data_IF_020107932241
#
_entry.id   IF_020107932241
#
_cell.length_a   1.000
_cell.length_b   1.000
_cell.length_c   1.000
_cell.angle_alpha   90.00
_cell.angle_beta   90.00
_cell.angle_gamma   90.00
#
_symmetry.space_group_name_H-M   'P 1'
#
loop_
_entity.id
_entity.type
_entity.pdbx_description
1 polymer ?
#
# COMPACT_ATOMS: atom_id res chain seq x y z
N UNK A 1 15.30 -1.76 -0.67
CA UNK A 1 14.81 -1.22 -1.86
C UNK A 1 15.33 0.13 -1.73
N UNK A 2 15.72 0.43 -2.66
CA UNK A 2 16.46 1.80 -3.29
C UNK A 2 15.49 1.97 -4.31
N UNK A 3 14.67 3.15 -3.83
CA UNK A 3 13.90 4.42 -5.13
C UNK A 3 14.69 5.45 -5.20
N UNK A 4 15.48 4.84 -6.13
CA UNK A 4 16.13 5.78 -7.01
C UNK A 4 15.82 6.90 -8.15
N UNK A 5 15.41 7.81 -7.91
CA UNK A 5 14.47 9.32 -8.88
C UNK A 5 15.86 9.26 -9.98
N UNK A 6 15.40 8.94 -11.20
CA UNK A 6 16.53 8.86 -12.16
C UNK A 6 15.62 10.59 -12.82
N UNK A 7 15.83 11.28 -12.25
CA UNK A 7 15.41 12.78 -12.94
C UNK A 7 16.34 13.12 -13.86
N UNK A 8 15.51 13.23 -14.99
CA UNK A 8 16.28 13.48 -16.57
C UNK A 8 15.16 14.74 -16.98
N UNK A 9 15.69 16.22 -16.51
CA UNK A 9 14.53 16.94 -16.96
C UNK A 9 14.39 17.42 -18.21
N UNK A 10 15.24 16.52 -19.30
CA UNK A 10 14.53 16.56 -20.79
C UNK A 10 13.39 14.90 -21.13
N UNK A 11 13.52 14.53 -20.25
CA UNK A 11 12.60 13.18 -20.59
C UNK A 11 11.57 12.52 -19.06
N UNK A 12 12.29 13.46 -18.13
CA UNK A 12 11.06 12.94 -16.89
C UNK A 12 9.98 13.92 -16.92
N UNK A 13 8.77 13.88 -17.13
CA UNK A 13 7.50 14.70 -16.35
C UNK A 13 7.71 14.66 -15.42
N UNK A 14 6.74 15.73 -14.74
CA UNK A 14 6.58 16.20 -13.39
C UNK A 14 6.84 14.53 -12.34
N UNK A 15 6.86 14.48 -11.62
CA UNK A 15 6.77 13.15 -10.68
C UNK A 15 5.85 12.73 -10.45
N UNK A 16 5.05 11.51 -10.96
CA UNK A 16 3.70 11.36 -10.06
C UNK A 16 2.62 12.02 -10.70
N UNK A 17 2.20 11.90 -12.07
CA UNK A 17 1.57 12.88 -12.68
C UNK A 17 -0.36 13.31 -11.85
N UNK A 18 -0.09 13.83 -11.48
CA UNK A 18 -1.60 14.30 -10.21
C UNK A 18 -2.37 13.56 -10.39
N UNK A 19 -1.85 11.95 -10.51
CA UNK A 19 -3.60 11.05 -10.20
C UNK A 19 -3.97 10.68 -8.70
N UNK A 20 -5.17 10.80 -8.78
CA UNK A 20 -5.44 9.80 -7.77
C UNK A 20 -5.71 8.57 -7.54
N UNK A 21 -5.05 7.77 -6.89
CA UNK A 21 -5.14 6.17 -6.33
C UNK A 21 -5.44 5.98 -5.02
N UNK A 22 -6.90 5.18 -4.89
CA UNK A 22 -7.61 5.21 -3.43
C UNK A 22 -7.27 6.01 -2.48
N UNK A 23 -8.20 7.30 -2.96
CA UNK A 23 -7.85 8.74 -2.53
C UNK A 23 -6.54 9.73 -2.21
N UNK A 24 -5.28 8.72 -2.42
CA UNK A 24 -3.88 9.21 -2.04
C UNK A 24 -3.42 9.75 -3.71
N UNK A 25 -3.55 11.15 -3.54
CA UNK A 25 -3.25 12.06 -4.88
C UNK A 25 -1.52 12.41 -5.14
N UNK A 26 -1.18 12.29 -6.51
CA UNK A 26 0.14 12.11 -6.81
C UNK A 26 0.44 10.42 -6.35
N UNK A 27 0.03 9.83 -6.37
CA UNK A 27 0.50 8.42 -5.89
C UNK A 27 1.88 8.26 -7.53
N UNK A 28 2.92 7.93 -6.88
CA UNK A 28 4.07 7.43 -8.04
C UNK A 28 3.56 5.81 -8.55
N UNK A 29 2.73 4.78 -7.88
CA UNK A 29 2.64 3.37 -7.45
C UNK A 29 2.51 3.17 -6.67
N UNK A 30 2.17 1.52 -6.51
CA UNK A 30 1.57 0.96 -5.10
C UNK A 30 2.77 0.13 -5.25
N UNK A 31 2.66 -0.23 -3.83
CA UNK A 31 3.55 -1.68 -3.59
C UNK A 31 2.60 -2.79 -2.73
N UNK A 32 2.72 -3.56 -3.56
CA UNK A 32 1.76 -5.21 -2.93
C UNK A 32 2.91 -5.94 -2.57
N UNK A 33 2.76 -6.19 -1.12
CA UNK A 33 3.84 -7.06 -0.48
C UNK A 33 3.13 -8.51 -0.12
N UNK A 34 3.09 -8.85 -0.79
CA UNK A 34 2.84 -10.30 -0.49
C UNK A 34 4.38 -11.14 0.47
N UNK A 35 3.66 -11.87 1.61
CA UNK A 35 4.29 -12.15 2.95
C UNK A 35 3.99 -13.55 2.82
N UNK A 36 3.40 -14.59 2.06
CA UNK A 36 3.24 -16.10 2.35
C UNK A 36 3.81 -16.64 1.00
N UNK A 37 3.79 -15.73 0.06
CA UNK A 37 5.43 -15.94 -1.13
C UNK A 37 4.28 -16.95 -2.16
N UNK A 38 4.62 -18.01 -2.16
CA UNK A 38 3.98 -19.16 -3.00
C UNK A 38 2.83 -19.62 -3.14
N UNK A 39 3.06 -19.11 -1.15
CA UNK A 39 1.65 -20.14 -0.75
C UNK A 39 0.25 -19.43 -1.24
N UNK A 40 -0.43 -19.95 -2.15
CA UNK A 40 -1.92 -19.91 -1.63
C UNK A 40 -3.12 -19.64 -0.91
N UNK A 41 -4.13 -19.11 -0.74
CA UNK A 41 -4.46 -17.88 -1.53
C UNK A 41 -3.47 -16.66 -1.20
N UNK A 42 -3.97 -15.84 -2.03
CA UNK A 42 -3.02 -14.38 -1.50
C UNK A 42 -4.38 -13.79 -1.09
N UNK A 43 -4.36 -13.02 0.13
CA UNK A 43 -5.48 -12.39 0.77
C UNK A 43 -5.23 -10.80 1.01
N UNK A 44 -5.53 -10.21 0.52
CA UNK A 44 -5.32 -8.51 1.29
C UNK A 44 -5.76 -8.95 2.41
N UNK A 45 -4.56 -8.02 3.39
CA UNK A 45 -5.38 -7.99 4.86
C UNK A 45 -4.90 -8.95 5.53
N UNK A 46 -4.25 -10.05 4.97
CA UNK A 46 -3.78 -11.33 5.81
C UNK A 46 -2.65 -11.72 5.62
N UNK A 47 -2.32 -11.64 4.26
CA UNK A 47 -0.80 -11.84 3.98
C UNK A 47 -0.42 -10.85 2.41
N UNK A 48 -1.47 -10.40 2.00
CA UNK A 48 -0.92 -9.38 1.13
C UNK A 48 -0.96 -7.97 1.60
N UNK A 49 -0.40 -6.87 1.71
CA UNK A 49 -0.47 -5.62 2.46
C UNK A 49 0.20 -4.77 0.90
N UNK A 50 -0.81 -3.20 1.00
CA UNK A 50 -0.80 -2.21 0.33
C UNK A 50 -0.21 -0.77 0.48
N UNK A 51 0.77 -0.32 0.35
CA UNK A 51 1.20 0.91 0.17
C UNK A 51 1.45 1.89 -0.93
N UNK A 52 1.41 3.22 -0.45
CA UNK A 52 1.03 3.95 -1.88
C UNK A 52 2.98 4.45 -1.93
N UNK A 53 3.34 4.67 -2.75
CA UNK A 53 4.82 5.37 -2.96
C UNK A 53 4.52 6.91 -3.38
N UNK A 54 4.50 7.61 -2.56
CA UNK A 54 5.07 8.73 -3.12
C UNK A 54 6.16 9.15 -3.41
N UNK A 55 6.69 10.86 -4.07
CA UNK A 55 7.97 11.31 -4.53
C UNK A 55 8.82 11.08 -3.44
N UNK A 56 8.62 11.02 -2.17
CA UNK A 56 9.73 10.99 -1.33
C UNK A 56 9.52 10.51 -0.08
N UNK A 57 8.25 9.55 -0.19
CA UNK A 57 7.75 8.62 1.02
C UNK A 57 6.63 7.71 0.59
N UNK A 58 7.00 6.40 1.93
CA UNK A 58 5.81 5.57 1.18
C UNK A 58 4.74 5.39 2.47
N UNK A 59 3.58 5.82 1.61
CA UNK A 59 2.15 5.92 2.99
C UNK A 59 1.56 4.71 2.69
N UNK A 60 0.79 4.64 4.41
CA UNK A 60 0.13 3.70 4.43
C UNK A 60 -1.10 3.90 3.52
N UNK A 61 -1.82 2.90 3.39
CA UNK A 61 -3.13 2.80 2.71
C UNK A 61 -4.29 3.38 3.89
N UNK A 62 -5.37 4.96 3.04
CA UNK A 62 -5.75 5.53 3.92
C UNK A 62 -7.45 4.95 4.20
N UNK A 63 -7.94 3.84 3.83
CA UNK A 63 -9.45 3.16 4.19
C UNK A 63 -8.84 2.50 5.37
N UNK A 64 -10.21 2.54 6.15
CA UNK A 64 -10.59 1.96 7.43
C UNK A 64 -10.98 0.75 7.60
N UNK A 65 -10.76 -0.06 6.22
CA UNK A 65 -11.44 -1.46 5.91
C UNK A 65 -11.23 -2.75 6.50
N UNK A 66 -10.27 -2.92 7.50
CA UNK A 66 -9.27 -3.81 8.00
C UNK A 66 -10.16 -4.29 9.26
N UNK A 67 -11.09 -5.31 8.26
CA UNK A 67 -11.93 -6.47 8.93
C UNK A 67 -12.20 -8.06 7.96
N UNK A 68 -12.96 -8.53 8.77
CA UNK A 68 -13.33 -9.62 8.36
C UNK A 68 -13.84 -9.59 7.14
N UNK A 69 -15.34 -8.56 6.89
CA UNK A 69 -16.40 -8.29 5.66
C UNK A 69 -15.93 -7.44 4.76
N UNK A 70 -14.56 -7.36 4.60
CA UNK A 70 -14.20 -6.44 3.71
C UNK A 70 -12.86 -6.58 3.09
N UNK A 71 -12.84 -5.60 1.75
CA UNK A 71 -11.36 -5.99 1.36
C UNK A 71 -10.23 -5.54 1.43
N UNK A 72 -9.84 -5.06 2.76
CA UNK A 72 -8.62 -5.06 3.33
C UNK A 72 -7.91 -4.45 3.15
N UNK A 73 -7.88 -3.19 1.87
CA UNK A 73 -6.88 -2.65 1.28
C UNK A 73 -6.22 -1.60 2.47
N UNK A 74 -6.88 -1.15 3.48
CA UNK A 74 -6.21 -0.52 4.95
C UNK A 74 -5.91 -1.10 5.65
N UNK A 75 -5.66 -2.50 5.79
CA UNK A 75 -4.92 -3.10 6.83
C UNK A 75 -3.33 -3.03 6.91
N UNK A 76 -2.73 -2.71 6.14
CA UNK A 76 -1.44 -2.36 6.03
C UNK A 76 -1.23 -1.32 7.65
N UNK A 77 -2.45 -0.43 6.99
CA UNK A 77 -2.46 0.79 8.22
C UNK A 77 -2.85 0.57 9.54
N UNK A 78 -3.14 -0.57 9.75
CA UNK A 78 -3.72 -1.14 10.52
C UNK A 78 -2.83 -2.22 11.27
N UNK A 79 -1.98 -2.84 10.76
CA UNK A 79 -0.46 -3.34 11.05
C UNK A 79 0.49 -2.53 11.80
N UNK A 80 0.98 -1.60 11.09
CA UNK A 80 1.76 -0.81 11.59
C UNK A 80 1.24 0.12 12.34
N UNK A 81 0.00 0.12 12.61
CA UNK A 81 -0.31 1.40 13.72
C UNK A 81 0.04 0.60 15.44
N UNK A 82 -0.52 -0.81 15.20
CA UNK A 82 -1.48 -1.69 16.16
C UNK A 82 0.14 -3.14 16.55
N UNK A 83 0.81 -3.22 15.62
CA UNK A 83 1.74 -4.25 15.51
C UNK A 83 1.46 -5.19 15.89
N UNK A 84 0.08 -5.86 15.20
CA UNK A 84 -0.91 -7.13 15.21
C UNK A 84 -1.77 -7.03 14.14
N UNK A 85 -2.10 -8.59 14.14
CA UNK A 85 -3.36 -8.79 13.45
C UNK A 85 -4.80 -8.97 13.87
N UNK A 86 -5.19 -8.56 14.66
CA UNK A 86 -6.17 -9.04 15.73
C UNK A 86 -7.68 -8.78 15.17
N UNK A 87 -8.16 -8.29 14.08
CA UNK A 87 -8.99 -7.92 13.49
C UNK A 87 -9.23 -9.13 12.79
N UNK A 88 -8.57 -10.40 12.49
CA UNK A 88 -8.49 -11.64 11.68
C UNK A 88 -9.41 -12.58 12.80
N UNK A 89 -9.28 -11.99 14.04
CA UNK A 89 -10.32 -12.88 14.87
C UNK A 89 -11.59 -11.72 15.32
N UNK A 90 -12.04 -10.72 14.91
CA UNK A 90 -13.07 -9.97 15.99
C UNK A 90 -14.11 -10.72 14.67
N UNK A 91 -15.21 -11.10 15.43
CA UNK A 91 -16.58 -11.28 14.76
C UNK A 91 -17.26 -10.36 14.51
#
# INVERSE_FOLDING_TARGET
MWMRDNYNPGYTKSECSGGVDSAVKNSCGIIWLDVNGKKAPNTFGKDVFIFHILKDEIVLHPYNDCNLNSEGWGCSSYIIRNGNMKYLHKK
#
